data_IF_605960864956
#
_entry.id   IF_605960864956
#
_cell.length_a   1.000
_cell.length_b   1.000
_cell.length_c   1.000
_cell.angle_alpha   90.00
_cell.angle_beta   90.00
_cell.angle_gamma   90.00
#
_symmetry.space_group_name_H-M   'P 1'
#
loop_
_entity.id
_entity.type
_entity.pdbx_description
1 polymer ?
#
# COMPACT_ATOMS: atom_id res chain seq x y z
N UNK A 1 -20.98 -3.20 8.78
CA UNK A 1 -22.07 -4.35 8.08
C UNK A 1 -21.90 -4.22 6.43
N UNK A 2 -21.69 -5.82 5.73
CA UNK A 2 -21.58 -5.36 4.31
C UNK A 2 -22.90 -5.95 3.84
N UNK A 3 -23.71 -5.41 2.35
CA UNK A 3 -24.33 -5.55 1.69
C UNK A 3 -24.21 -5.51 0.32
N UNK A 4 -23.78 -6.95 0.02
CA UNK A 4 -23.64 -7.37 -1.41
C UNK A 4 -24.73 -8.91 -2.03
N UNK A 5 -25.28 -8.87 -3.02
CA UNK A 5 -26.03 -9.67 -3.22
C UNK A 5 -25.38 -11.11 -3.78
N UNK A 6 -24.06 -10.68 -4.59
CA UNK A 6 -22.86 -11.65 -4.70
C UNK A 6 -22.23 -12.06 -4.00
N UNK A 7 -21.86 -13.86 -3.73
CA UNK A 7 -20.94 -14.08 -2.51
C UNK A 7 -19.82 -13.83 -2.42
N UNK A 8 -19.30 -13.84 -3.99
CA UNK A 8 -17.56 -13.85 -4.52
C UNK A 8 -17.22 -12.19 -3.67
N UNK A 9 -17.97 -11.32 -4.29
CA UNK A 9 -17.97 -9.66 -3.99
C UNK A 9 -17.96 -9.52 -2.43
N UNK A 10 -18.81 -10.16 -1.65
CA UNK A 10 -19.39 -10.25 -0.20
C UNK A 10 -18.22 -11.18 0.70
N UNK A 11 -17.25 -11.83 0.12
CA UNK A 11 -16.27 -12.34 0.99
C UNK A 11 -14.98 -11.70 0.42
N UNK A 12 -14.89 -10.92 -0.79
CA UNK A 12 -13.98 -9.99 -0.51
C UNK A 12 -13.86 -8.51 0.05
N UNK A 13 -15.19 -7.62 0.04
CA UNK A 13 -15.44 -7.03 1.34
C UNK A 13 -15.17 -7.49 2.46
N UNK A 14 -15.37 -8.33 2.95
CA UNK A 14 -15.62 -9.33 4.47
C UNK A 14 -14.21 -9.67 4.37
N UNK A 15 -13.18 -9.92 3.91
CA UNK A 15 -11.74 -10.23 4.22
C UNK A 15 -11.36 -8.56 4.26
N UNK A 16 -11.68 -7.64 3.30
CA UNK A 16 -11.16 -6.18 3.43
C UNK A 16 -11.26 -6.10 4.72
N UNK A 17 -12.68 -6.01 5.14
CA UNK A 17 -12.86 -5.47 6.43
C UNK A 17 -12.20 -6.12 7.57
N UNK A 18 -11.89 -7.59 7.71
CA UNK A 18 -11.09 -7.92 8.50
C UNK A 18 -9.38 -7.84 8.90
N UNK A 19 -9.20 -7.52 7.31
CA UNK A 19 -8.03 -7.16 7.05
C UNK A 19 -7.43 -5.18 7.50
N UNK A 20 -8.90 -4.93 8.09
CA UNK A 20 -8.54 -3.27 8.33
C UNK A 20 -9.13 -3.45 9.86
N UNK A 21 -8.89 -4.48 10.86
CA UNK A 21 -9.74 -5.13 12.23
C UNK A 21 -10.99 -4.65 12.25
N UNK A 22 -12.13 -4.83 11.13
CA UNK A 22 -13.34 -4.13 11.90
C UNK A 22 -13.86 -5.80 11.82
N UNK A 23 -14.83 -5.86 12.84
CA UNK A 23 -16.13 -6.76 13.30
C UNK A 23 -17.13 -6.53 12.17
N UNK A 24 -17.36 -7.72 10.74
CA UNK A 24 -17.75 -7.60 9.78
C UNK A 24 -18.99 -8.59 9.65
N UNK A 25 -20.02 -8.28 9.21
CA UNK A 25 -21.20 -9.02 8.98
C UNK A 25 -21.96 -8.56 7.26
N UNK A 26 -22.07 -9.81 7.30
CA UNK A 26 -22.62 -9.60 5.66
C UNK A 26 -24.10 -10.08 5.50
N UNK A 27 -24.72 -9.09 4.85
CA UNK A 27 -25.86 -9.68 4.68
C UNK A 27 -26.35 -9.51 2.96
N UNK A 28 -27.01 -11.03 2.66
CA UNK A 28 -27.11 -11.37 1.68
C UNK A 28 -28.61 -12.45 1.91
N UNK A 29 -29.91 -11.80 0.94
CA UNK A 29 -30.44 -10.91 -0.36
C UNK A 29 -30.47 -9.81 0.57
N UNK A 30 -30.18 -8.35 -0.22
CA UNK A 30 -30.41 -6.97 0.17
C UNK A 30 -32.10 -6.73 0.62
N UNK A 31 -32.62 -7.29 0.45
CA UNK A 31 -34.22 -6.92 1.30
C UNK A 31 -34.28 -7.47 2.13
N UNK A 32 -33.32 -8.33 3.21
CA UNK A 32 -33.13 -8.41 4.75
C UNK A 32 -32.36 -7.11 5.48
N UNK A 33 -31.94 -6.02 4.81
CA UNK A 33 -31.34 -5.32 5.44
C UNK A 33 -32.05 -5.00 6.28
N UNK A 34 -33.46 -4.00 6.03
CA UNK A 34 -34.33 -3.49 7.30
C UNK A 34 -34.27 -4.54 8.04
N UNK A 35 -34.50 -5.85 8.19
CA UNK A 35 -34.53 -6.88 9.40
C UNK A 35 -33.49 -6.99 10.09
N UNK A 36 -32.35 -7.05 9.71
CA UNK A 36 -31.07 -7.03 10.45
C UNK A 36 -30.52 -5.66 10.37
N UNK A 37 -30.41 -4.73 10.42
CA UNK A 37 -30.49 -3.41 10.98
C UNK A 37 -32.05 -3.10 12.18
N UNK A 38 -32.67 -3.80 12.08
CA UNK A 38 -33.89 -3.98 13.44
C UNK A 38 -33.21 -4.70 14.59
N UNK A 39 -31.91 -5.24 14.41
CA UNK A 39 -31.59 -6.33 15.24
C UNK A 39 -30.09 -6.17 15.93
N UNK A 40 -29.75 -5.09 14.72
CA UNK A 40 -27.96 -4.80 14.48
C UNK A 40 -28.03 -3.31 14.05
N UNK A 41 -27.11 -2.39 14.98
CA UNK A 41 -27.19 -1.20 15.20
C UNK A 41 -25.26 -0.76 14.14
N UNK A 42 -25.19 -0.84 12.73
CA UNK A 42 -23.40 -0.63 12.28
C UNK A 42 -23.18 0.67 12.44
N UNK A 43 -22.20 0.42 13.02
CA UNK A 43 -21.39 2.12 12.83
C UNK A 43 -20.94 2.46 11.71
N UNK A 44 -20.84 1.51 10.40
CA UNK A 44 -21.21 1.57 8.82
C UNK A 44 -21.61 0.87 8.10
N UNK A 45 -22.13 0.95 6.88
CA UNK A 45 -22.27 0.11 6.13
C UNK A 45 -21.97 0.21 4.37
N UNK A 46 -21.26 -1.03 4.58
CA UNK A 46 -20.87 -0.85 3.02
C UNK A 46 -21.78 -1.37 1.89
N UNK A 47 -22.45 -0.92 0.63
CA UNK A 47 -22.83 -1.07 -0.12
C UNK A 47 -22.28 -1.41 -1.68
N UNK A 48 -22.46 -2.64 -2.04
CA UNK A 48 -22.42 -3.14 -3.33
C UNK A 48 -23.30 -2.51 -3.95
N UNK A 49 -22.81 -1.68 -5.06
CA UNK A 49 -24.68 -1.22 -5.48
C UNK A 49 -24.83 -1.89 -7.01
N UNK A 50 -23.68 -2.49 -7.59
CA UNK A 50 -24.31 -3.51 -8.27
C UNK A 50 -24.96 -4.86 -8.56
N UNK A 51 -24.63 -4.96 -7.25
CA UNK A 51 -25.67 -6.43 -6.79
C UNK A 51 -26.97 -6.04 -5.88
N UNK A 52 -27.48 -4.82 -5.25
CA UNK A 52 -28.87 -4.65 -5.08
C UNK A 52 -30.04 -4.32 -6.39
N UNK A 53 -29.23 -5.09 -7.72
CA UNK A 53 -30.63 -5.91 -8.70
C UNK A 53 -30.63 -4.01 -9.22
N UNK A 54 -32.20 -4.17 -9.84
CA UNK A 54 -32.45 -3.21 -10.64
C UNK A 54 -32.35 -1.84 -9.91
N UNK A 55 -32.94 -1.73 -8.73
CA UNK A 55 -33.56 -0.54 -8.20
C UNK A 55 -32.69 -0.18 -6.57
N UNK A 56 -31.15 0.31 -6.76
CA UNK A 56 -30.69 0.01 -5.39
C UNK A 56 -31.13 1.49 -4.78
N UNK A 57 -31.82 2.55 -5.06
CA UNK A 57 -32.90 3.38 -4.58
C UNK A 57 -33.39 3.00 -3.95
N UNK A 58 -34.63 2.76 -4.24
CA UNK A 58 -35.84 1.55 -3.48
C UNK A 58 -35.57 0.86 -2.59
N UNK A 59 -34.34 -0.10 -2.22
CA UNK A 59 -34.23 -0.63 -1.70
C UNK A 59 -33.11 -0.08 -0.04
N UNK A 60 -32.15 1.08 -0.60
CA UNK A 60 -32.10 2.22 0.59
C UNK A 60 -33.30 2.70 1.23
N UNK A 61 -34.01 3.49 -0.11
CA UNK A 61 -35.01 4.39 1.03
C UNK A 61 -35.77 3.63 2.01
N UNK A 62 -36.33 2.12 1.47
CA UNK A 62 -37.27 1.44 2.60
C UNK A 62 -36.76 1.12 4.14
N UNK A 63 -35.02 1.16 3.35
CA UNK A 63 -33.99 0.84 4.83
C UNK A 63 -33.87 2.06 5.66
N UNK A 64 -34.24 3.29 4.85
CA UNK A 64 -33.47 4.94 5.50
C UNK A 64 -34.08 5.36 7.11
N UNK A 65 -34.83 4.55 7.21
CA UNK A 65 -35.58 4.72 8.63
C UNK A 65 -34.60 3.96 9.89
N UNK A 66 -34.14 2.98 9.21
CA UNK A 66 -33.08 2.25 10.07
C UNK A 66 -31.36 2.41 9.85
N UNK A 67 -31.47 3.02 8.54
CA UNK A 67 -30.09 3.32 9.04
C UNK A 67 -29.88 4.62 9.72
N UNK A 68 -30.78 5.62 9.45
CA UNK A 68 -30.85 6.93 10.23
C UNK A 68 -30.06 7.42 9.55
N UNK A 69 -28.48 8.31 10.68
CA UNK A 69 -27.37 8.91 9.96
C UNK A 69 -26.27 7.91 9.81
N UNK A 70 -26.46 6.28 10.13
CA UNK A 70 -25.41 5.53 9.61
C UNK A 70 -24.69 5.75 8.48
N UNK A 71 -22.77 6.23 8.60
CA UNK A 71 -22.69 6.34 7.32
C UNK A 71 -22.18 5.19 6.34
N UNK A 72 -22.24 5.30 5.03
CA UNK A 72 -22.49 4.36 3.80
C UNK A 72 -21.18 4.62 2.95
N UNK A 73 -20.39 3.66 2.61
CA UNK A 73 -19.51 3.10 1.26
C UNK A 73 -20.02 2.61 0.86
N UNK A 74 -19.96 3.19 -0.87
CA UNK A 74 -21.03 2.55 -1.44
C UNK A 74 -19.77 2.63 -2.85
N UNK A 75 -20.15 1.12 -3.12
CA UNK A 75 -18.72 0.51 -3.55
C UNK A 75 -19.71 0.12 -5.22
N UNK A 76 -19.08 0.51 -6.44
CA UNK A 76 -19.76 0.10 -7.63
C UNK A 76 -18.45 0.06 -8.76
N UNK A 77 -18.75 -1.17 -9.80
CA UNK A 77 -17.89 -1.40 -10.86
C UNK A 77 -18.70 -0.77 -12.63
N UNK A 78 -19.86 0.23 -12.00
CA UNK A 78 -20.10 1.17 -12.99
C UNK A 78 -18.91 2.19 -13.45
N UNK A 79 -19.48 3.11 -14.31
CA UNK A 79 -18.95 4.38 -14.57
C UNK A 79 -18.95 5.22 -13.57
N UNK A 80 -18.10 6.25 -13.01
CA UNK A 80 -17.81 6.78 -11.71
C UNK A 80 -19.10 7.99 -12.23
N UNK A 81 -19.28 8.57 -13.09
CA UNK A 81 -20.63 9.65 -13.53
C UNK A 81 -21.37 8.85 -13.00
N UNK A 82 -22.05 7.37 -12.92
CA UNK A 82 -23.15 6.80 -12.29
C UNK A 82 -23.07 6.30 -10.99
N UNK A 83 -21.94 6.45 -10.18
CA UNK A 83 -21.58 6.17 -9.23
C UNK A 83 -21.92 7.34 -8.70
N UNK A 84 -21.67 8.57 -8.82
CA UNK A 84 -21.84 10.14 -8.84
C UNK A 84 -22.83 10.82 -8.37
N UNK A 85 -23.85 10.37 -9.09
CA UNK A 85 -25.53 10.74 -9.49
C UNK A 85 -25.62 9.83 -8.31
N UNK A 86 -25.73 8.92 -8.32
CA UNK A 86 -26.60 7.62 -7.22
C UNK A 86 -26.16 8.26 -5.97
N UNK A 87 -24.89 8.55 -5.57
CA UNK A 87 -24.16 9.15 -4.38
C UNK A 87 -24.67 10.40 -3.99
N UNK A 88 -25.30 10.95 -5.11
CA UNK A 88 -25.69 12.62 -4.96
C UNK A 88 -27.38 12.54 -4.76
N UNK A 89 -27.73 11.67 -5.20
CA UNK A 89 -29.63 11.48 -4.77
C UNK A 89 -29.58 10.61 -3.36
N UNK A 90 -28.68 9.75 -3.50
CA UNK A 90 -28.56 9.08 -1.65
C UNK A 90 -28.65 10.53 -0.25
N UNK A 91 -27.42 11.19 -0.86
CA UNK A 91 -27.22 12.57 -0.12
C UNK A 91 -28.28 13.14 -0.02
N UNK A 92 -28.83 13.53 -1.08
CA UNK A 92 -30.74 14.33 -1.27
C UNK A 92 -31.63 13.92 -0.22
N UNK A 93 -31.55 12.28 -0.08
CA UNK A 93 -32.39 11.39 0.79
C UNK A 93 -32.16 11.53 2.22
N UNK A 94 -30.93 12.39 2.73
CA UNK A 94 -30.37 12.39 3.76
C UNK A 94 -29.47 11.37 4.12
N UNK A 95 -28.69 10.55 3.51
CA UNK A 95 -27.97 9.59 3.75
C UNK A 95 -26.53 10.02 3.93
N UNK A 96 -25.79 9.27 4.75
CA UNK A 96 -24.59 10.17 4.98
C UNK A 96 -23.45 9.61 4.11
N UNK A 97 -22.83 9.79 2.71
CA UNK A 97 -22.09 8.93 2.15
C UNK A 97 -20.68 9.30 2.54
N UNK A 98 -19.83 8.29 3.17
CA UNK A 98 -18.97 8.32 3.59
C UNK A 98 -17.42 8.28 2.62
N UNK A 99 -17.56 7.38 1.43
CA UNK A 99 -17.07 6.81 0.62
C UNK A 99 -17.62 6.56 -0.91
N UNK A 100 -16.82 6.91 -1.95
CA UNK A 100 -17.22 6.12 -3.10
C UNK A 100 -16.27 5.09 -3.64
N UNK A 101 -16.42 3.68 -3.63
CA UNK A 101 -15.42 2.78 -4.65
C UNK A 101 -15.66 2.14 -5.84
N UNK A 102 -14.37 2.87 -6.39
CA UNK A 102 -14.92 2.09 -8.16
C UNK A 102 -14.24 0.98 -8.67
N UNK A 103 -14.15 0.56 -9.84
CA UNK A 103 -13.89 0.00 -10.17
C UNK A 103 -11.85 -0.30 -10.52
N UNK A 104 -11.46 -1.53 -10.07
CA UNK A 104 -10.00 -1.42 -9.42
C UNK A 104 -9.76 -1.40 -8.37
N UNK A 105 -10.22 -1.16 -7.09
CA UNK A 105 -9.64 -0.08 -5.90
C UNK A 105 -10.70 -1.00 -5.04
N UNK A 106 -11.05 -2.03 -5.14
CA UNK A 106 -12.27 -2.88 -4.46
C UNK A 106 -11.74 -3.27 -2.84
N UNK A 107 -10.52 -4.27 -2.70
CA UNK A 107 -10.11 -4.49 -1.41
C UNK A 107 -9.47 -3.51 -1.28
N UNK A 108 -8.06 -3.04 -1.50
CA UNK A 108 -7.30 -2.31 -1.07
C UNK A 108 -7.70 -0.95 -0.51
N UNK A 109 -8.70 -0.49 -1.01
CA UNK A 109 -9.34 1.02 -1.24
C UNK A 109 -10.42 0.58 0.15
N UNK A 110 -10.80 -0.20 0.10
CA UNK A 110 -12.19 -0.79 1.16
C UNK A 110 -11.19 -0.90 2.98
N UNK A 111 -10.27 -1.36 2.67
CA UNK A 111 -9.47 -1.51 3.90
C UNK A 111 -9.16 0.02 4.49
N UNK A 112 -8.68 0.46 3.80
CA UNK A 112 -8.24 2.27 3.86
C UNK A 112 -9.16 2.76 4.15
N UNK A 113 -10.41 2.66 3.43
CA UNK A 113 -11.57 3.84 3.74
C UNK A 113 -12.14 3.62 5.21
N UNK A 114 -12.19 1.93 5.64
CA UNK A 114 -12.34 1.56 6.62
C UNK A 114 -11.44 2.06 8.27
N UNK A 115 -10.07 2.05 7.63
CA UNK A 115 -9.22 2.54 8.76
C UNK A 115 -9.53 4.06 8.85
N UNK A 116 -9.49 4.40 8.08
CA UNK A 116 -9.95 6.17 7.72
C UNK A 116 -11.19 6.44 8.57
N UNK A 117 -12.12 5.73 8.13
CA UNK A 117 -13.26 6.05 9.36
C UNK A 117 -13.11 5.45 10.67
N UNK A 118 -12.70 4.84 11.05
CA UNK A 118 -11.96 4.65 12.21
C UNK A 118 -11.30 4.97 12.96
N UNK A 119 -10.33 5.98 12.41
CA UNK A 119 -9.35 6.45 12.70
C UNK A 119 -10.17 8.63 13.39
N UNK A 120 -10.92 8.70 12.73
CA UNK A 120 -12.48 9.62 12.89
C UNK A 120 -12.97 9.30 14.37
N UNK A 121 -13.42 8.35 13.78
CA UNK A 121 -14.73 7.70 15.10
C UNK A 121 -13.83 7.89 16.49
N UNK A 122 -12.58 7.41 16.63
CA UNK A 122 -11.63 7.06 17.59
C UNK A 122 -11.08 8.70 17.74
N UNK A 123 -10.86 9.56 17.07
CA UNK A 123 -10.10 11.19 17.13
C UNK A 123 -8.70 10.74 17.38
N UNK A 124 -8.24 10.31 16.84
CA UNK A 124 -6.69 9.79 16.85
C UNK A 124 -6.45 11.56 17.02
N UNK A 125 -5.82 11.70 18.21
CA UNK A 125 -4.68 12.85 18.15
C UNK A 125 -3.33 12.97 17.66
N UNK A 126 -2.68 14.51 17.46
CA UNK A 126 -1.67 14.29 17.39
C UNK A 126 -0.21 14.21 18.70
N UNK A 127 -0.98 14.43 19.83
CA UNK A 127 -0.53 13.97 21.07
C UNK A 127 -0.53 12.21 21.10
N UNK A 128 -1.18 11.41 21.07
CA UNK A 128 -1.19 10.24 20.57
C UNK A 128 -0.44 9.60 20.07
N UNK A 129 -0.55 10.30 18.53
CA UNK A 129 0.53 9.78 17.35
C UNK A 129 2.06 9.91 17.77
N UNK A 130 2.57 11.59 18.72
CA UNK A 130 3.64 11.73 19.50
C UNK A 130 3.92 10.67 20.56
N UNK A 131 2.89 10.21 21.59
CA UNK A 131 3.27 9.42 22.46
C UNK A 131 3.65 7.83 21.66
N UNK A 132 2.68 7.36 20.54
CA UNK A 132 3.34 6.14 20.12
C UNK A 132 4.37 6.26 19.15
N UNK A 133 5.11 7.38 18.84
CA UNK A 133 6.75 7.48 18.22
C UNK A 133 7.61 7.44 19.87
N UNK A 134 6.98 7.67 20.69
CA UNK A 134 7.96 7.51 22.45
C UNK A 134 7.71 6.34 22.89
N UNK A 135 6.86 5.73 22.47
CA UNK A 135 6.32 4.19 23.26
C UNK A 135 6.25 3.01 22.43
N UNK A 136 7.45 2.83 21.27
CA UNK A 136 7.02 1.68 20.86
C UNK A 136 6.37 1.66 19.92
N UNK A 137 5.08 2.06 20.24
CA UNK A 137 3.84 1.93 19.05
C UNK A 137 4.10 1.96 17.90
N UNK A 138 4.53 2.58 17.15
CA UNK A 138 5.23 2.47 15.70
C UNK A 138 6.23 1.03 16.08
N UNK A 139 5.64 0.63 14.17
CA UNK A 139 6.78 -0.46 14.19
C UNK A 139 6.80 -0.23 12.49
N UNK A 140 7.90 -0.92 11.98
CA UNK A 140 8.36 -0.67 10.63
C UNK A 140 8.22 -2.20 10.70
N UNK A 141 7.49 -2.97 9.64
CA UNK A 141 7.50 -4.24 8.51
C UNK A 141 8.47 -3.75 7.67
N UNK A 142 8.80 -5.13 6.91
CA UNK A 142 9.19 -5.31 5.77
C UNK A 142 9.18 -6.02 5.04
N UNK A 143 8.63 -5.72 3.78
CA UNK A 143 8.60 -6.36 2.56
C UNK A 143 9.81 -6.56 1.69
N UNK A 144 9.68 -8.20 1.69
CA UNK A 144 10.74 -8.62 0.46
C UNK A 144 11.00 -8.07 -1.27
N UNK A 145 11.83 -7.15 -1.95
CA UNK A 145 11.78 -7.30 -2.71
C UNK A 145 12.96 -7.94 -3.06
N UNK A 146 12.72 -8.95 -4.67
CA UNK A 146 13.00 -9.84 -5.25
C UNK A 146 13.52 -9.70 -6.62
N UNK A 147 14.93 -10.35 -6.83
CA UNK A 147 15.45 -10.43 -7.72
C UNK A 147 14.11 -11.34 -9.28
N UNK A 148 13.96 -11.10 -10.27
CA UNK A 148 13.22 -11.99 -11.34
C UNK A 148 14.10 -13.06 -11.54
N UNK A 149 15.32 -12.66 -11.81
CA UNK A 149 16.33 -13.98 -12.24
C UNK A 149 15.89 -15.68 -11.77
N UNK A 150 17.06 -16.29 -11.83
CA UNK A 150 16.48 -17.46 -11.97
C UNK A 150 17.03 -18.03 -9.91
N UNK A 151 16.43 -18.69 -9.29
CA UNK A 151 16.17 -18.77 -8.11
C UNK A 151 15.77 -17.34 -7.11
N UNK A 152 15.36 -16.42 -7.50
CA UNK A 152 14.80 -15.48 -7.61
C UNK A 152 15.32 -14.85 -5.70
N UNK A 153 16.32 -14.61 -5.68
CA UNK A 153 17.18 -14.52 -4.48
C UNK A 153 16.29 -12.51 -3.73
N UNK A 154 15.93 -12.60 -2.63
CA UNK A 154 15.73 -11.31 -1.88
C UNK A 154 16.80 -10.24 -2.09
N UNK A 155 16.64 -9.62 -2.63
CA UNK A 155 17.74 -8.36 -2.62
C UNK A 155 17.37 -6.78 -2.31
N UNK A 156 16.57 -6.93 -1.70
CA UNK A 156 16.15 -5.65 -1.29
C UNK A 156 14.75 -6.21 -0.04
N UNK A 157 14.29 -5.09 0.78
CA UNK A 157 13.06 -4.70 1.31
C UNK A 157 12.54 -3.59 1.25
N UNK A 158 11.29 -3.26 1.36
CA UNK A 158 10.63 -1.69 1.70
C UNK A 158 10.13 -1.67 2.98
N UNK A 159 10.34 -0.85 3.63
CA UNK A 159 10.28 -0.24 4.88
C UNK A 159 9.08 0.32 4.94
N UNK A 160 7.78 -0.25 5.62
CA UNK A 160 6.19 -0.09 5.70
C UNK A 160 6.38 -0.11 7.02
N UNK A 161 5.60 1.42 7.56
CA UNK A 161 4.86 2.21 8.41
C UNK A 161 3.95 1.32 8.99
N UNK A 162 3.69 0.64 10.52
CA UNK A 162 3.17 -0.07 10.92
C UNK A 162 2.25 0.78 12.56
N UNK A 163 1.08 0.99 13.06
CA UNK A 163 0.62 1.75 14.14
C UNK A 163 0.39 0.30 15.37
N UNK A 164 0.94 -0.24 16.28
CA UNK A 164 0.54 -1.08 16.99
C UNK A 164 -0.42 -0.33 18.29
N UNK A 165 -1.64 0.12 17.88
CA UNK A 165 -2.46 1.03 18.20
C UNK A 165 -3.39 0.33 19.75
N UNK A 166 -3.10 0.78 20.79
CA UNK A 166 -3.66 -0.53 22.22
C UNK A 166 -4.98 -0.58 21.97
N UNK A 167 -5.95 0.10 21.33
CA UNK A 167 -7.78 0.21 21.29
C UNK A 167 -7.69 -0.32 19.70
N UNK A 168 -7.20 0.24 18.91
CA UNK A 168 -7.66 0.08 17.12
C UNK A 168 -7.00 -1.24 16.66
N UNK A 169 -6.29 -1.83 17.01
CA UNK A 169 -5.08 -3.02 16.61
C UNK A 169 -3.81 -2.43 15.29
N UNK A 170 -3.44 -3.10 14.63
CA UNK A 170 -2.93 -2.66 14.06
C UNK A 170 -3.08 -1.83 12.71
N UNK A 171 -2.80 -0.61 13.07
CA UNK A 171 -3.24 0.19 11.64
C UNK A 171 -2.30 0.43 10.53
N UNK A 172 -2.06 0.08 9.17
CA UNK A 172 -1.26 0.30 7.80
C UNK A 172 -0.76 1.54 7.64
N UNK A 173 -0.12 1.29 6.87
CA UNK A 173 1.01 2.98 6.56
C UNK A 173 0.08 4.04 6.05
N UNK A 174 -1.05 4.21 4.96
CA UNK A 174 -1.59 5.13 5.05
C UNK A 174 -2.41 5.62 5.77
N UNK A 175 -3.46 5.00 7.01
CA UNK A 175 -3.51 6.02 7.75
C UNK A 175 -2.88 6.83 9.10
N UNK A 176 -1.81 6.13 8.92
CA UNK A 176 -0.36 6.56 9.79
C UNK A 176 0.10 7.75 9.15
N UNK A 177 0.32 7.72 7.59
CA UNK A 177 0.88 8.72 7.12
C UNK A 177 0.06 10.25 6.90
N UNK A 178 -1.38 9.73 6.95
CA UNK A 178 -2.26 10.39 6.68
C UNK A 178 -2.40 11.81 7.79
N UNK A 179 -2.11 10.69 8.66
CA UNK A 179 -1.84 11.38 10.62
C UNK A 179 -0.84 12.07 10.66
N UNK A 180 -0.14 11.99 10.28
CA UNK A 180 0.97 12.38 10.49
C UNK A 180 1.50 13.94 9.40
N UNK A 181 0.77 13.74 8.10
CA UNK A 181 0.69 14.68 7.11
C UNK A 181 -0.25 16.16 8.12
N UNK A 182 -1.35 15.64 8.26
CA UNK A 182 -2.49 16.63 9.01
C UNK A 182 -1.77 17.05 10.15
N UNK A 183 -1.49 16.34 11.04
CA UNK A 183 -0.41 16.99 12.55
C UNK A 183 0.90 17.41 12.16
N UNK A 184 1.22 17.43 10.85
CA UNK A 184 2.80 18.36 10.67
C UNK A 184 4.24 17.34 11.19
N UNK A 185 3.58 16.37 11.29
CA UNK A 185 4.62 15.31 12.07
C UNK A 185 4.96 14.61 10.92
N UNK A 186 5.07 14.87 9.36
CA UNK A 186 5.69 13.80 8.62
C UNK A 186 6.72 13.71 8.25
N UNK A 187 7.42 14.57 8.33
CA UNK A 187 9.48 15.03 8.66
C UNK A 187 9.57 14.07 9.70
N UNK A 188 8.87 14.15 11.02
CA UNK A 188 9.86 13.51 11.95
C UNK A 188 9.47 11.91 12.08
N UNK A 189 8.26 11.34 11.47
CA UNK A 189 8.05 10.20 10.85
C UNK A 189 9.17 9.56 10.13
N UNK A 190 9.35 10.12 8.93
CA UNK A 190 9.86 9.97 7.93
C UNK A 190 11.78 9.75 8.74
N UNK A 191 12.00 10.50 9.44
CA UNK A 191 13.50 10.53 10.00
C UNK A 191 13.63 9.15 10.55
N UNK A 192 12.59 8.88 11.49
CA UNK A 192 11.91 8.08 12.52
C UNK A 192 12.06 6.27 11.57
N UNK A 193 11.49 6.34 10.51
CA UNK A 193 11.13 5.33 9.50
C UNK A 193 13.08 5.28 8.81
N UNK A 194 13.69 5.92 8.47
CA UNK A 194 14.86 6.20 7.88
C UNK A 194 15.66 5.53 8.59
N UNK A 195 15.94 6.24 10.17
CA UNK A 195 16.44 5.26 11.23
C UNK A 195 16.38 3.46 11.30
N UNK A 196 15.03 3.11 11.43
CA UNK A 196 14.70 1.62 11.38
C UNK A 196 15.45 0.67 9.74
N UNK A 197 15.40 1.92 9.16
CA UNK A 197 15.92 1.49 7.69
C UNK A 197 17.34 1.09 8.12
N UNK A 198 17.89 2.02 8.17
CA UNK A 198 19.35 1.96 8.85
C UNK A 198 19.88 0.88 9.38
N UNK A 199 19.29 0.93 10.52
CA UNK A 199 19.39 -0.09 11.60
C UNK A 199 18.95 -1.70 11.10
N UNK A 200 18.14 -1.80 10.11
CA UNK A 200 17.91 -2.81 9.29
C UNK A 200 19.12 -3.37 8.46
N UNK A 201 19.71 -2.70 7.83
CA UNK A 201 20.37 -2.44 6.94
C UNK A 201 22.14 -3.28 7.11
N UNK A 202 22.20 -2.19 8.50
CA UNK A 202 23.29 -2.83 9.76
C UNK A 202 23.15 -4.24 10.13
N UNK A 203 21.94 -4.90 10.54
CA UNK A 203 21.88 -6.33 10.98
C UNK A 203 21.77 -7.06 9.54
N UNK A 204 21.57 -6.78 8.30
CA UNK A 204 21.72 -7.77 7.48
C UNK A 204 23.05 -7.71 7.02
N UNK A 205 23.81 -6.28 7.04
CA UNK A 205 25.82 -6.49 6.82
C UNK A 205 26.02 -7.30 7.82
N UNK A 206 25.19 -7.41 9.26
CA UNK A 206 25.83 -8.30 10.39
C UNK A 206 25.73 -9.67 9.88
N UNK A 207 24.93 -10.07 8.93
CA UNK A 207 24.48 -11.29 8.47
C UNK A 207 25.59 -11.73 7.11
N UNK A 208 26.45 -10.76 6.60
CA UNK A 208 27.09 -10.81 5.18
C UNK A 208 26.36 -10.74 4.37
N UNK A 209 24.67 -9.97 4.25
CA UNK A 209 24.28 -9.74 3.17
C UNK A 209 24.30 -8.07 2.94
N UNK A 210 24.17 -7.93 1.61
CA UNK A 210 24.10 -6.33 1.39
C UNK A 210 22.68 -6.33 0.52
N UNK A 211 21.10 -5.54 1.42
CA UNK A 211 20.01 -5.95 0.97
C UNK A 211 19.73 -4.06 0.97
N UNK A 212 19.16 -3.71 -0.14
CA UNK A 212 18.92 -2.29 -0.23
C UNK A 212 17.75 -2.07 0.60
N UNK A 213 17.51 -1.37 1.74
CA UNK A 213 16.04 -0.89 2.18
C UNK A 213 15.71 0.25 1.47
N UNK A 214 14.27 0.04 1.00
CA UNK A 214 13.54 1.48 0.83
C UNK A 214 12.91 1.79 1.64
N UNK A 215 12.60 3.15 1.63
CA UNK A 215 12.32 4.33 2.33
C UNK A 215 10.99 5.26 1.21
N UNK A 216 9.94 5.22 2.01
CA UNK A 216 8.93 6.56 1.74
C UNK A 216 9.20 8.02 1.81
N UNK A 217 10.14 8.81 1.20
CA UNK A 217 10.46 10.17 1.61
C UNK A 217 9.42 11.36 0.62
N UNK A 218 8.82 12.00 1.24
CA UNK A 218 7.67 12.77 1.03
C UNK A 218 8.85 14.35 0.60
N UNK A 219 8.22 14.03 -0.47
CA UNK A 219 9.39 15.31 -1.71
C UNK A 219 9.51 16.70 -1.45
N UNK A 220 8.22 17.06 -0.31
CA UNK A 220 8.86 18.28 -0.17
C UNK A 220 9.53 18.70 1.52
N UNK A 221 9.92 17.26 1.92
CA UNK A 221 11.13 17.24 2.70
C UNK A 221 12.04 16.92 2.22
N UNK A 222 12.16 15.80 1.18
CA UNK A 222 13.76 15.81 0.55
C UNK A 222 14.09 17.04 -0.39
N UNK A 223 13.24 18.18 -0.54
CA UNK A 223 13.59 19.38 -1.35
C UNK A 223 14.29 20.27 -0.13
N UNK A 224 14.26 19.85 1.25
CA UNK A 224 14.64 21.02 2.22
C UNK A 224 16.45 20.56 2.31
N UNK A 225 16.67 21.88 2.41
CA UNK A 225 18.31 21.99 2.48
C UNK A 225 19.25 20.85 3.54
N UNK A 226 18.41 20.72 4.78
CA UNK A 226 19.09 19.85 5.91
C UNK A 226 18.47 18.66 5.75
N UNK A 227 17.91 17.97 4.94
CA UNK A 227 17.88 16.76 4.69
C UNK A 227 18.14 15.76 4.03
N UNK A 228 19.25 16.38 2.79
CA UNK A 228 20.47 15.29 2.50
C UNK A 228 21.22 15.40 3.36
N UNK A 229 22.15 16.48 3.95
CA UNK A 229 22.98 16.38 4.90
C UNK A 229 22.89 15.59 5.84
N UNK A 230 21.44 16.07 6.66
CA UNK A 230 21.28 14.64 8.22
C UNK A 230 21.58 13.04 7.00
N UNK A 231 21.15 13.15 6.35
CA UNK A 231 20.74 11.24 5.91
C UNK A 231 21.94 10.93 5.48
N UNK A 232 22.64 11.91 4.72
CA UNK A 232 24.16 11.06 4.87
C UNK A 232 25.26 11.38 6.01
N UNK A 233 25.08 11.99 6.95
CA UNK A 233 25.83 11.87 7.94
C UNK A 233 25.16 10.97 8.98
N UNK A 234 24.31 10.24 8.68
CA UNK A 234 23.42 9.15 9.69
C UNK A 234 24.59 7.73 9.05
N UNK A 235 24.43 7.84 7.58
CA UNK A 235 24.70 7.02 7.12
C UNK A 235 26.27 6.93 7.00
N UNK A 236 26.95 7.86 7.11
CA UNK A 236 28.52 7.92 7.58
C UNK A 236 28.94 7.32 8.57
N UNK A 237 27.91 7.97 10.05
CA UNK A 237 28.05 7.82 11.52
C UNK A 237 28.19 6.18 11.59
N UNK A 238 27.39 5.19 11.12
CA UNK A 238 27.15 4.00 10.99
C UNK A 238 27.70 3.47 10.11
N UNK A 239 28.59 3.82 9.10
CA UNK A 239 29.57 3.18 8.35
C UNK A 239 28.80 2.05 7.21
N UNK A 240 27.26 2.89 6.77
CA UNK A 240 26.77 2.26 5.91
C UNK A 240 27.02 2.77 4.65
N UNK A 241 27.03 1.87 3.38
CA UNK A 241 27.11 2.08 2.12
C UNK A 241 26.08 2.59 1.36
N UNK A 242 25.90 3.82 1.31
CA UNK A 242 24.77 4.98 1.06
C UNK A 242 24.14 3.98 -0.10
N UNK A 243 24.63 3.22 -1.24
CA UNK A 243 24.14 2.49 -2.06
C UNK A 243 22.65 1.57 -1.85
N UNK A 244 23.07 1.55 -0.23
CA UNK A 244 21.99 0.27 0.65
C UNK A 244 20.89 0.99 0.85
N UNK A 245 20.81 2.24 1.14
CA UNK A 245 19.67 3.26 1.41
C UNK A 245 18.97 3.54 0.21
N UNK A 246 17.70 2.94 -0.23
CA UNK A 246 16.58 3.84 -1.50
C UNK A 246 16.05 4.40 -0.78
N UNK A 247 15.64 5.64 -1.36
CA UNK A 247 14.90 6.92 -1.08
C UNK A 247 13.07 6.64 -2.35
N UNK A 248 12.09 6.33 -1.94
CA UNK A 248 10.92 6.57 -3.15
C UNK A 248 10.51 7.65 -2.57
N UNK A 249 10.03 8.15 -4.25
CA UNK A 249 9.74 9.53 -3.87
C UNK A 249 8.42 9.16 -5.12
N UNK A 250 7.36 9.62 -4.74
CA UNK A 250 5.61 9.38 -5.95
C UNK A 250 5.87 10.19 -6.84
N UNK A 251 5.46 9.70 -8.05
CA UNK A 251 5.77 10.79 -9.13
C UNK A 251 4.90 11.89 -9.26
N UNK A 252 3.91 12.35 -8.52
CA UNK A 252 2.98 13.48 -8.45
C UNK A 252 3.90 14.40 -8.31
N UNK A 253 4.49 13.89 -6.75
CA UNK A 253 5.43 14.78 -5.85
C UNK A 253 6.49 15.49 -6.34
N UNK A 254 7.08 14.34 -6.95
CA UNK A 254 8.68 14.71 -7.45
C UNK A 254 8.22 16.15 -8.71
N UNK A 255 7.22 15.52 -9.42
CA UNK A 255 7.12 16.56 -10.46
C UNK A 255 6.86 17.91 -9.93
N UNK A 256 5.89 18.24 -9.03
CA UNK A 256 6.00 19.32 -9.07
C UNK A 256 7.03 20.10 -7.77
N UNK A 257 7.58 19.92 -7.26
CA UNK A 257 8.64 20.41 -6.68
C UNK A 257 9.88 21.19 -7.25
N UNK A 258 10.15 21.00 -8.87
CA UNK A 258 10.45 22.13 -9.69
C UNK A 258 12.14 21.56 -9.16
N UNK A 259 12.91 22.61 -9.37
CA UNK A 259 14.25 23.13 -8.95
C UNK A 259 14.95 22.43 -7.89
N UNK A 260 14.25 23.06 -6.58
CA UNK A 260 14.91 22.52 -5.24
C UNK A 260 15.08 21.01 -5.01
N UNK A 261 13.85 20.14 -5.59
CA UNK A 261 13.97 18.89 -5.53
C UNK A 261 15.59 18.00 -6.21
N UNK A 262 15.01 18.55 -7.60
CA UNK A 262 16.01 18.07 -8.59
C UNK A 262 17.53 18.13 -7.82
N UNK A 263 17.90 19.22 -7.08
CA UNK A 263 19.35 20.01 -6.68
C UNK A 263 19.52 18.92 -5.42
N UNK A 264 18.23 18.68 -4.98
CA UNK A 264 18.52 17.57 -3.31
C UNK A 264 18.89 16.40 -4.03
N UNK A 265 17.84 15.78 -4.83
CA UNK A 265 18.38 14.41 -5.57
C UNK A 265 19.29 14.09 -5.83
N UNK A 266 19.70 15.32 -6.96
CA UNK A 266 21.21 15.05 -7.68
C UNK A 266 22.42 14.74 -6.46
N UNK A 267 22.19 15.41 -5.05
CA UNK A 267 23.16 15.73 -4.54
C UNK A 267 23.20 14.38 -3.66
N UNK A 268 21.98 14.24 -3.64
CA UNK A 268 22.11 12.19 -2.41
C UNK A 268 22.65 11.47 -3.46
N UNK A 269 22.50 11.28 -5.15
CA UNK A 269 22.25 10.40 -6.20
C UNK A 269 24.41 10.52 -6.19
N UNK A 270 24.56 11.73 -5.84
CA UNK A 270 25.99 11.86 -6.40
C UNK A 270 27.16 11.46 -5.28
N UNK A 271 25.93 10.96 -3.73
CA UNK A 271 27.01 10.72 -3.06
C UNK A 271 26.39 9.14 -2.76
N UNK A 272 25.47 8.61 -3.62
CA UNK A 272 25.32 6.83 -3.81
C UNK A 272 24.19 6.58 -3.74
N UNK A 273 23.35 7.12 -2.69
CA UNK A 273 21.94 6.87 -2.08
C UNK A 273 21.16 6.47 -3.41
N UNK A 274 20.17 5.54 -3.47
CA UNK A 274 19.64 5.04 -4.58
C UNK A 274 18.25 5.54 -4.26
N UNK A 275 17.93 6.35 -5.88
CA UNK A 275 16.79 7.02 -5.87
C UNK A 275 15.53 6.03 -6.60
N UNK A 276 14.44 5.76 -6.34
CA UNK A 276 13.37 5.18 -6.89
C UNK A 276 12.14 6.15 -6.88
N UNK A 277 11.32 6.24 -8.26
CA UNK A 277 10.45 6.63 -8.68
C UNK A 277 9.12 5.73 -8.22
N UNK A 278 8.12 6.22 -7.09
CA UNK A 278 6.80 5.35 -6.76
C UNK A 278 5.48 5.65 -7.45
N UNK A 279 5.01 4.43 -7.64
CA UNK A 279 3.56 4.91 -8.35
C UNK A 279 3.51 5.25 -9.77
N UNK A 280 4.72 4.73 -10.24
CA UNK A 280 4.66 5.15 -12.47
C UNK A 280 3.59 4.99 -13.18
N UNK A 281 2.94 5.86 -13.89
CA UNK A 281 2.19 5.09 -14.71
C UNK A 281 0.93 6.07 -14.23
N UNK A 282 0.26 6.12 -13.09
CA UNK A 282 -0.67 6.67 -12.55
C UNK A 282 -1.42 7.91 -12.45
N UNK A 283 -0.30 9.02 -12.52
CA UNK A 283 0.15 10.13 -13.18
C UNK A 283 0.16 10.94 -14.56
N UNK A 284 -0.05 12.21 -14.54
CA UNK A 284 0.53 12.74 -15.94
C UNK A 284 1.80 12.95 -16.00
N UNK A 285 2.52 11.78 -15.82
CA UNK A 285 3.74 12.49 -16.13
C UNK A 285 4.35 12.96 -17.46
N UNK A 286 4.75 13.62 -17.36
CA UNK A 286 5.72 13.77 -18.36
C UNK A 286 7.28 13.22 -18.62
N UNK A 287 7.34 12.10 -19.87
CA UNK A 287 8.84 11.13 -19.62
C UNK A 287 9.94 12.23 -20.36
N UNK A 288 9.98 13.64 -20.40
CA UNK A 288 11.22 15.08 -20.38
C UNK A 288 10.94 15.30 -18.98
N UNK A 289 10.19 14.92 -18.03
CA UNK A 289 10.84 15.14 -16.06
C UNK A 289 11.05 14.23 -16.07
N UNK A 290 10.85 12.74 -16.08
CA UNK A 290 10.92 11.54 -15.62
C UNK A 290 13.08 11.38 -16.26
N UNK A 291 12.89 11.86 -17.40
CA UNK A 291 14.79 12.15 -17.86
C UNK A 291 15.30 12.69 -17.18
N UNK A 292 14.69 14.22 -16.70
CA UNK A 292 15.35 14.81 -15.59
C UNK A 292 16.03 14.96 -14.48
N UNK A 293 14.97 13.90 -13.58
CA UNK A 293 15.41 13.48 -12.46
C UNK A 293 16.21 12.81 -12.38
N UNK A 294 17.30 12.34 -11.60
CA UNK A 294 18.49 11.43 -11.34
C UNK A 294 18.06 10.20 -10.69
N UNK A 295 16.96 9.29 -11.21
CA UNK A 295 16.16 8.31 -10.27
C UNK A 295 17.14 6.78 -11.28
N UNK A 296 17.12 6.16 -10.03
CA UNK A 296 17.81 4.87 -10.30
C UNK A 296 16.91 3.78 -10.86
N UNK A 297 15.93 3.57 -10.10
CA UNK A 297 14.59 2.78 -10.11
C UNK A 297 13.36 3.82 -10.74
N UNK A 298 12.47 2.63 -11.22
CA UNK A 298 11.08 2.83 -11.28
C UNK A 298 9.95 1.71 -10.88
N UNK A 299 9.68 2.27 -9.65
CA UNK A 299 8.55 1.13 -9.51
C UNK A 299 7.36 1.19 -10.25
N UNK A 300 6.70 0.03 -11.01
CA UNK A 300 5.54 0.32 -11.80
C UNK A 300 4.19 -0.65 -10.64
N UNK A 301 3.38 0.42 -10.46
CA UNK A 301 2.09 0.28 -9.48
C UNK A 301 1.05 -0.98 -9.26
N UNK A 302 0.88 -1.16 -8.47
CA UNK A 302 0.46 -2.67 -8.61
C UNK A 302 -0.94 -2.32 -9.41
N UNK A 303 -1.72 -1.43 -9.45
CA UNK A 303 -2.95 -1.09 -10.58
C UNK A 303 -2.83 -2.10 -11.83
N UNK A 304 -1.61 -2.08 -12.47
CA UNK A 304 -1.49 -2.58 -14.20
C UNK A 304 -0.44 -4.05 -13.49
N UNK A 305 0.06 -4.20 -12.66
CA UNK A 305 0.87 -5.52 -12.52
C UNK A 305 0.06 -6.70 -11.71
N UNK A 306 -1.33 -6.01 -11.33
CA UNK A 306 -2.51 -6.96 -10.88
C UNK A 306 -3.35 -7.93 -11.62
N UNK A 307 -3.59 -7.05 -13.05
CA UNK A 307 -4.22 -7.15 -14.11
C UNK A 307 -3.63 -8.52 -14.88
N UNK A 308 -2.13 -7.77 -14.45
CA UNK A 308 -1.35 -8.59 -15.76
C UNK A 308 -1.01 -10.38 -15.09
N UNK A 309 -0.56 -10.45 -16.36
CA UNK A 309 -0.68 -10.65 -18.00
C UNK A 309 -2.15 -10.95 -18.53
N UNK A 310 -2.86 -11.20 -18.11
CA UNK A 310 -4.46 -11.34 -18.16
C UNK A 310 -4.99 -10.39 -19.26
N UNK A 311 -4.62 -8.94 -18.79
CA UNK A 311 -5.45 -8.06 -19.54
C UNK A 311 -4.45 -7.28 -20.42
N UNK A 312 -4.88 -7.22 -21.47
CA UNK A 312 -3.81 -6.69 -22.43
C UNK A 312 -3.45 -5.43 -22.44
N UNK A 313 -4.45 -4.26 -21.96
CA UNK A 313 -4.04 -3.36 -21.45
C UNK A 313 -3.00 -3.28 -20.84
N UNK A 314 -2.80 -3.68 -19.78
CA UNK A 314 -2.12 -3.75 -18.58
C UNK A 314 -0.87 -4.13 -18.89
N UNK A 315 -0.68 -5.54 -19.98
CA UNK A 315 0.58 -6.06 -20.63
C UNK A 315 1.02 -4.90 -21.37
N UNK A 316 0.50 -4.55 -21.89
CA UNK A 316 0.83 -3.20 -22.97
C UNK A 316 1.55 -1.91 -22.45
N UNK A 317 0.92 -1.52 -20.83
CA UNK A 317 1.26 -0.57 -20.09
C UNK A 317 2.54 -1.22 -19.71
N UNK A 318 2.59 -2.06 -18.95
CA UNK A 318 3.90 -3.21 -18.25
C UNK A 318 5.21 -3.02 -19.05
N UNK A 319 4.68 -3.00 -20.33
CA UNK A 319 5.70 -3.73 -21.62
C UNK A 319 6.00 -2.26 -21.94
N UNK A 320 5.61 -1.32 -22.10
CA UNK A 320 5.85 0.08 -22.54
C UNK A 320 6.87 0.96 -21.51
N UNK A 321 6.85 0.66 -19.85
CA UNK A 321 6.96 1.29 -18.69
C UNK A 321 8.84 0.43 -18.82
N UNK A 322 8.54 -1.02 -18.81
CA UNK A 322 10.04 -1.53 -18.79
C UNK A 322 10.96 -1.18 -20.28
N UNK A 323 10.17 -0.97 -21.43
CA UNK A 323 11.05 -0.91 -22.59
C UNK A 323 11.57 0.76 -22.08
N UNK A 324 11.03 1.58 -21.86
CA UNK A 324 11.53 2.87 -21.05
C UNK A 324 12.29 3.04 -20.47
N UNK A 325 12.18 2.09 -19.07
CA UNK A 325 13.68 1.66 -18.43
C UNK A 325 14.29 1.53 -18.82
N UNK A 326 14.97 0.42 -19.89
CA UNK A 326 15.70 0.05 -20.42
C UNK A 326 16.92 0.93 -21.05
N UNK A 327 15.76 1.61 -21.98
CA UNK A 327 16.05 3.22 -22.79
C UNK A 327 16.69 4.26 -21.49
N UNK A 328 16.31 4.56 -20.63
CA UNK A 328 17.16 5.24 -19.59
C UNK A 328 17.83 4.38 -19.00
N UNK A 329 18.28 3.14 -18.84
CA UNK A 329 19.20 2.72 -17.69
C UNK A 329 18.73 2.84 -16.70
N UNK A 330 17.16 2.74 -16.19
CA UNK A 330 16.84 2.50 -15.04
C UNK A 330 16.61 1.50 -15.01
N UNK A 331 16.43 0.53 -13.64
CA UNK A 331 15.97 -0.71 -12.74
C UNK A 331 14.34 -0.48 -12.83
N UNK A 332 13.93 -1.68 -12.90
CA UNK A 332 12.24 -1.91 -13.14
C UNK A 332 12.07 -2.80 -11.75
N UNK A 333 11.07 -2.09 -10.80
CA UNK A 333 10.62 -3.05 -9.69
C UNK A 333 8.89 -2.94 -9.81
N UNK A 334 8.60 -3.95 -10.26
CA UNK A 334 7.28 -4.31 -10.38
C UNK A 334 6.59 -4.88 -9.14
N UNK A 335 5.57 -3.42 -8.39
CA UNK A 335 4.90 -3.75 -7.28
C UNK A 335 3.21 -4.81 -7.35
N UNK A 336 3.42 -5.38 -6.70
CA UNK A 336 1.60 -6.21 -6.52
C UNK A 336 1.63 -7.45 -7.12
N UNK A 337 2.74 -8.13 -7.13
CA UNK A 337 2.89 -9.61 -8.24
C UNK A 337 2.26 -10.70 -6.83
N UNK A 338 1.42 -11.01 -7.16
CA UNK A 338 0.37 -11.96 -6.70
C UNK A 338 0.83 -13.39 -7.14
N UNK A 339 1.03 -13.51 -8.28
CA UNK A 339 1.14 -15.25 -9.19
C UNK A 339 2.10 -15.68 -9.74
N UNK A 340 2.41 -16.53 -9.64
CA UNK A 340 4.09 -17.43 -10.50
C UNK A 340 3.91 -16.94 -11.59
N UNK A 341 2.80 -16.96 -12.22
CA UNK A 341 2.79 -16.56 -14.12
C UNK A 341 3.35 -15.13 -14.15
N UNK A 342 2.41 -14.09 -13.60
CA UNK A 342 2.78 -12.55 -13.57
C UNK A 342 4.50 -12.43 -13.29
N UNK A 343 5.25 -13.03 -12.49
CA UNK A 343 6.62 -13.30 -12.13
C UNK A 343 7.51 -13.71 -12.97
N UNK A 344 6.90 -14.64 -13.58
CA UNK A 344 7.59 -15.23 -15.23
C UNK A 344 7.58 -14.41 -15.76
N UNK A 345 6.26 -14.38 -16.56
CA UNK A 345 6.28 -13.11 -17.62
C UNK A 345 7.01 -11.51 -17.62
N UNK A 346 6.59 -10.95 -16.42
CA UNK A 346 7.91 -9.80 -15.62
C UNK A 346 9.27 -10.53 -16.08
N UNK A 347 9.68 -11.64 -15.48
CA UNK A 347 10.91 -11.43 -15.86
C UNK A 347 11.51 -11.92 -17.45
N UNK A 348 10.10 -12.46 -18.28
CA UNK A 348 10.30 -12.84 -19.26
C UNK A 348 10.65 -11.28 -20.26
N UNK A 349 9.52 -10.50 -19.95
CA UNK A 349 9.86 -8.98 -20.90
C UNK A 349 11.02 -8.34 -20.22
N UNK A 350 11.93 -8.86 -19.14
CA UNK A 350 12.96 -7.77 -18.64
C UNK A 350 12.97 -7.20 -17.27
N UNK A 351 11.71 -7.48 -16.57
CA UNK A 351 11.54 -7.18 -15.25
C UNK A 351 12.88 -7.09 -13.83
N UNK A 352 13.77 -6.17 -13.67
CA UNK A 352 14.71 -6.74 -12.54
C UNK A 352 14.23 -7.57 -11.68
N UNK A 353 13.38 -7.00 -10.52
CA UNK A 353 13.08 -6.88 -9.55
C UNK A 353 11.10 -7.34 -9.46
N UNK A 354 10.79 -7.72 -8.49
CA UNK A 354 9.67 -7.83 -8.00
C UNK A 354 9.13 -7.77 -6.41
N UNK A 355 8.18 -7.01 -6.42
CA UNK A 355 7.35 -6.93 -4.68
C UNK A 355 6.20 -7.29 -4.90
N UNK A 356 5.48 -8.32 -3.68
CA UNK A 356 4.37 -8.46 -3.90
C UNK A 356 3.91 -9.59 -3.00
N UNK A 357 2.71 -9.76 -2.91
CA UNK A 357 2.25 -11.27 -2.06
C UNK A 357 2.55 -12.51 -2.54
N UNK A 358 3.11 -12.75 -3.49
CA UNK A 358 3.50 -13.72 -4.18
C UNK A 358 5.01 -14.29 -3.56
N UNK A 359 6.02 -13.04 -3.01
CA UNK A 359 6.93 -13.23 -2.85
C UNK A 359 7.36 -12.97 -1.18
N UNK A 360 6.00 -12.23 -0.71
CA UNK A 360 5.49 -12.01 0.86
C UNK A 360 5.22 -10.53 1.09
N UNK A 361 4.28 -11.16 2.65
CA UNK A 361 3.67 -9.65 2.97
C UNK A 361 4.81 -8.76 3.44
N UNK A 362 4.11 -7.49 3.87
CA UNK A 362 5.10 -7.11 4.83
C UNK A 362 4.79 -7.53 6.39
N UNK A 363 6.17 -7.88 6.78
CA UNK A 363 6.84 -8.90 8.07
C UNK A 363 7.63 -8.16 9.05
N UNK A 364 7.42 -8.05 10.36
CA UNK A 364 7.80 -7.51 11.18
C UNK A 364 9.51 -8.30 10.83
N UNK A 365 10.31 -7.23 11.57
CA UNK A 365 11.85 -7.16 11.40
C UNK A 365 12.63 -8.36 11.88
N UNK A 366 11.85 -9.23 12.72
CA UNK A 366 12.71 -10.61 13.11
C UNK A 366 12.30 -11.71 12.28
N UNK A 367 10.69 -11.45 11.61
CA UNK A 367 10.14 -12.39 10.65
C UNK A 367 10.97 -12.23 9.48
N UNK A 368 11.44 -10.76 8.53
CA UNK A 368 12.08 -10.62 7.51
C UNK A 368 13.46 -11.36 7.47
N UNK A 369 14.18 -11.12 8.75
CA UNK A 369 15.80 -11.71 8.99
C UNK A 369 15.56 -13.02 9.06
N UNK A 370 14.76 -13.51 9.56
CA UNK A 370 14.61 -14.94 9.67
C UNK A 370 14.15 -15.88 8.34
N UNK A 371 13.47 -14.92 7.37
CA UNK A 371 13.31 -15.27 6.08
C UNK A 371 14.66 -15.31 5.17
N UNK A 372 15.54 -14.72 5.38
CA UNK A 372 17.08 -14.10 4.83
C UNK A 372 17.71 -15.61 5.10
N UNK A 373 17.66 -16.06 6.27
CA UNK A 373 18.46 -17.38 6.42
C UNK A 373 17.96 -18.81 5.32
N UNK A 374 19.28 -18.91 4.74
CA UNK A 374 19.06 -20.60 4.02
C UNK A 374 17.99 -21.52 4.80
N UNK A 375 17.06 -22.51 4.03
CA UNK A 375 16.62 -23.15 5.15
C UNK A 375 17.13 -24.16 5.21
N UNK A 376 17.35 -24.15 6.63
CA UNK A 376 18.17 -25.32 7.50
C UNK A 376 17.49 -26.71 6.71
N UNK A 377 17.79 -28.28 6.73
CA UNK A 377 16.88 -29.25 6.26
C UNK A 377 15.67 -29.17 7.35
N UNK A 378 15.79 -28.87 8.23
CA UNK A 378 14.34 -29.37 9.80
C UNK A 378 13.34 -28.30 9.04
N UNK A 379 13.78 -27.03 8.23
CA UNK A 379 12.03 -26.74 7.73
C UNK A 379 11.82 -26.42 7.01
N UNK A 380 12.35 -27.32 5.74
CA UNK A 380 11.69 -27.87 4.82
C UNK A 380 10.70 -29.23 5.00
N UNK A 381 10.83 -29.56 6.19
CA UNK A 381 9.85 -30.79 6.35
C UNK A 381 8.90 -30.30 7.14
N UNK A 382 8.94 -29.53 8.20
CA UNK A 382 7.64 -28.69 8.67
C UNK A 382 6.99 -28.13 8.00
N UNK A 383 7.04 -27.66 6.80
CA UNK A 383 6.42 -26.51 5.41
C UNK A 383 5.94 -27.99 4.82
N UNK A 384 5.96 -28.94 4.62
CA UNK A 384 5.55 -30.33 3.98
C UNK A 384 4.90 -30.73 4.82
N UNK A 385 4.87 -31.08 6.34
CA UNK A 385 4.39 -31.28 7.15
C UNK A 385 2.87 -30.66 7.30
N UNK A 386 2.87 -29.37 7.01
CA UNK A 386 1.61 -28.06 7.34
C UNK A 386 1.06 -27.92 5.81
N UNK A 387 1.35 -27.93 5.02
CA UNK A 387 0.31 -28.27 3.76
C UNK A 387 0.37 -29.76 3.83
N UNK A 388 0.45 -30.75 3.71
CA UNK A 388 -0.74 -32.41 4.25
C UNK A 388 -1.58 -32.05 5.05
N UNK A 389 -1.61 -30.66 5.87
CA UNK A 389 -2.42 -31.41 7.10
C UNK A 389 -3.47 -30.32 7.08
N UNK A 390 -3.07 -29.08 6.04
CA UNK A 390 -4.41 -28.30 5.51
C UNK A 390 -5.33 -28.85 4.07
N UNK A 391 -4.16 -29.97 4.08
CA UNK A 391 -5.04 -30.69 2.60
C UNK A 391 -5.65 -32.17 2.83
N UNK A 392 -5.92 -32.47 4.03
CA UNK A 392 -6.44 -33.20 4.62
C UNK A 392 -7.74 -32.75 5.53
#
# INVERSE_FOLDING_TARGET
MILSGEAQVAQELFNAAEDAGCMASVITPAWELGAALAGFNPELVVIDADSLGTDPVTILDRSAHHLGKTPLIVRSMREERLIRKLCAHLTSMGFVIEQRLGDGEARTDLAAALMRFQMRCTRITAAEFVHAMEHNELVVNYQPKVSLVEGRPVVGAEALIRWRHPVLGVLGAGPVINLAERSRLHWKLTDWVIEKALDMIGLTEEMGLKLRVSVNAPADYVAEPHFGPKVLGSLEKLGIDPSLLCLEITETKAMREGPAITGALTALRFRGVHLSIDDFGTGYSSLIQLHKLPFDEVKIDQSFVREFPADEGSAAIVASILGLCERLGMEACAEGVETAEAADELQRLGCEVGQGYFFGKPMPAREFLQSLKPATKGDAAREAGKQVREAA
#
